data_IF_773574983705
#
_entry.id   IF_773574983705
#
_cell.length_a   1.000
_cell.length_b   1.000
_cell.length_c   1.000
_cell.angle_alpha   90.00
_cell.angle_beta   90.00
_cell.angle_gamma   90.00
#
_symmetry.space_group_name_H-M   'P 1'
#
loop_
_entity.id
_entity.type
_entity.pdbx_description
1 polymer ?
#
# COMPACT_ATOMS: atom_id res chain seq x y z
N UNK A 1 -23.81 -20.02 10.43
CA UNK A 1 -23.44 -19.07 11.07
C UNK A 1 -23.00 -18.34 9.78
N UNK A 2 -23.72 -16.90 9.78
CA UNK A 2 -23.36 -15.65 8.72
C UNK A 2 -21.76 -15.25 9.02
N UNK A 3 -21.38 -15.93 8.03
CA UNK A 3 -19.97 -15.13 7.59
C UNK A 3 -20.47 -14.03 6.69
N UNK A 4 -20.70 -13.17 7.79
CA UNK A 4 -20.88 -11.14 6.71
C UNK A 4 -19.17 -11.26 6.56
N UNK A 5 -18.97 -11.21 5.24
CA UNK A 5 -17.65 -10.55 5.25
C UNK A 5 -17.76 -9.28 5.98
N UNK A 6 -17.33 -8.43 7.19
CA UNK A 6 -17.19 -7.21 7.27
C UNK A 6 -16.50 -6.34 6.30
N UNK A 7 -17.43 -5.62 5.48
CA UNK A 7 -16.80 -4.64 4.31
C UNK A 7 -15.97 -3.62 5.15
N UNK A 8 -14.42 -3.71 5.33
CA UNK A 8 -13.45 -2.68 5.74
C UNK A 8 -12.84 -2.37 4.70
N UNK A 9 -12.40 -0.83 5.05
CA UNK A 9 -11.87 -0.02 3.47
C UNK A 9 -10.32 -1.05 3.24
N UNK A 10 -9.50 -1.73 3.87
CA UNK A 10 -8.40 -2.46 4.03
C UNK A 10 -8.83 -3.97 3.40
N UNK A 11 -9.89 -4.20 3.58
CA UNK A 11 -10.63 -5.64 3.12
C UNK A 11 -10.82 -5.17 1.73
N UNK A 12 -11.52 -4.14 1.38
CA UNK A 12 -11.51 -3.68 0.01
C UNK A 12 -10.70 -3.41 -0.64
N UNK A 13 -9.89 -2.87 -0.24
CA UNK A 13 -8.36 -2.78 -0.86
C UNK A 13 -7.36 -3.47 -1.27
N UNK A 14 -7.38 -4.63 -0.35
CA UNK A 14 -6.90 -6.05 -0.41
C UNK A 14 -7.77 -6.51 -1.77
N UNK A 15 -8.78 -6.67 -2.20
CA UNK A 15 -9.40 -7.31 -3.08
C UNK A 15 -9.46 -6.52 -4.62
N UNK A 16 -9.36 -5.18 -3.87
CA UNK A 16 -8.77 -4.69 -5.51
C UNK A 16 -7.51 -4.94 -5.80
N UNK A 17 -6.95 -5.06 -4.93
CA UNK A 17 -5.32 -5.34 -4.98
C UNK A 17 -5.21 -6.60 -5.80
N UNK A 18 -5.62 -7.62 -5.42
CA UNK A 18 -5.97 -8.77 -6.09
C UNK A 18 -6.42 -8.76 -7.42
N UNK A 19 -8.06 -7.96 -7.67
CA UNK A 19 -8.13 -8.17 -9.00
C UNK A 19 -7.25 -7.26 -10.26
N UNK A 20 -6.54 -6.34 -9.43
CA UNK A 20 -5.71 -5.17 -10.20
C UNK A 20 -4.74 -6.08 -10.92
N UNK A 21 -3.83 -7.14 -9.99
CA UNK A 21 -2.99 -8.10 -10.64
C UNK A 21 -3.07 -9.27 -11.25
N UNK A 22 -4.68 -9.72 -10.87
CA UNK A 22 -4.86 -10.81 -12.20
C UNK A 22 -5.20 -10.20 -13.80
N UNK A 23 -5.91 -9.17 -13.58
CA UNK A 23 -6.19 -8.24 -15.05
C UNK A 23 -4.84 -7.84 -15.72
N UNK A 24 -3.85 -7.65 -14.88
CA UNK A 24 -2.09 -7.41 -15.44
C UNK A 24 -1.48 -8.38 -16.13
N UNK A 25 -1.59 -8.27 -17.67
CA UNK A 25 -0.98 -8.79 -18.60
C UNK A 25 0.68 -9.87 -18.29
N UNK A 26 0.72 -8.96 -17.26
CA UNK A 26 2.19 -8.46 -17.41
C UNK A 26 2.87 -9.70 -15.87
N UNK A 27 1.88 -10.33 -15.46
CA UNK A 27 1.93 -11.00 -14.24
C UNK A 27 1.47 -12.35 -14.71
N UNK A 28 2.16 -13.29 -14.21
CA UNK A 28 2.19 -15.13 -14.16
C UNK A 28 0.94 -15.91 -13.90
N UNK A 29 -0.08 -15.44 -14.72
CA UNK A 29 -1.45 -16.21 -13.76
C UNK A 29 -1.44 -17.86 -13.44
N UNK A 30 -0.03 -18.32 -13.95
CA UNK A 30 -0.32 -19.75 -13.66
C UNK A 30 0.60 -20.39 -12.47
N UNK A 31 1.07 -19.20 -12.49
CA UNK A 31 2.18 -19.90 -10.66
C UNK A 31 1.49 -19.34 -9.37
N UNK A 32 2.27 -19.37 -8.16
CA UNK A 32 1.75 -18.53 -7.25
C UNK A 32 1.37 -17.49 -7.03
N UNK A 33 0.12 -16.93 -6.67
CA UNK A 33 -0.53 -15.77 -6.24
C UNK A 33 -1.36 -15.58 -5.33
N UNK A 34 -0.34 -14.17 -4.58
CA UNK A 34 -1.08 -14.43 -3.11
C UNK A 34 -0.82 -12.88 -2.77
N UNK A 35 -2.08 -12.64 -2.40
CA UNK A 35 -2.29 -10.63 -1.80
C UNK A 35 -3.08 -11.06 -0.54
N UNK A 36 -1.99 -11.47 1.09
CA UNK A 36 -2.72 -11.35 1.93
C UNK A 36 -2.04 -10.19 2.82
N UNK A 37 -2.83 -10.12 4.26
CA UNK A 37 -2.28 -9.35 5.06
C UNK A 37 -0.91 -10.08 6.37
N UNK A 38 -0.07 -9.84 6.31
CA UNK A 38 0.97 -10.05 7.81
C UNK A 38 0.35 -9.57 9.21
N UNK A 39 0.94 -10.23 9.83
CA UNK A 39 0.34 -10.13 11.34
C UNK A 39 0.76 -8.46 11.74
N UNK A 40 -0.12 -7.94 12.07
CA UNK A 40 -0.05 -6.59 12.64
C UNK A 40 1.34 -5.94 13.94
N UNK A 41 1.88 -5.02 13.60
CA UNK A 41 3.21 -4.66 13.37
C UNK A 41 3.02 -3.14 14.24
N UNK A 42 3.91 -2.40 14.63
CA UNK A 42 4.24 -1.57 14.96
C UNK A 42 4.03 -0.11 14.15
N UNK A 43 4.13 -0.92 12.87
CA UNK A 43 5.17 -0.27 11.58
C UNK A 43 2.74 -0.40 11.00
N UNK A 44 2.05 -1.21 11.37
CA UNK A 44 0.28 -0.62 10.97
C UNK A 44 0.30 -2.37 10.54
N UNK A 45 -0.59 -2.90 9.83
CA UNK A 45 -1.14 -3.67 9.34
C UNK A 45 -0.17 -4.04 7.93
N UNK A 46 0.90 -5.08 7.53
CA UNK A 46 1.73 -4.89 6.16
C UNK A 46 0.74 -5.82 5.31
N UNK A 47 0.54 -5.45 4.13
CA UNK A 47 0.09 -6.16 2.47
C UNK A 47 1.21 -6.65 2.33
N UNK A 48 1.09 -8.10 2.11
CA UNK A 48 2.09 -8.51 1.13
C UNK A 48 1.20 -8.85 0.16
N UNK A 49 2.69 -9.27 -1.50
CA UNK A 49 1.75 -8.88 -2.71
C UNK A 49 3.09 -10.09 -3.44
N UNK A 50 2.75 -11.56 -3.36
CA UNK A 50 3.52 -12.39 -3.78
C UNK A 50 3.14 -13.20 -5.43
N UNK A 51 3.77 -12.63 -6.40
CA UNK A 51 3.12 -12.71 -7.73
C UNK A 51 4.79 -13.13 -8.16
N UNK A 52 4.10 -13.24 -9.78
CA UNK A 52 5.48 -13.99 -10.60
C UNK A 52 5.36 -13.37 -11.78
N UNK A 53 5.73 -12.17 -12.98
CA UNK A 53 6.26 -11.56 -13.76
C UNK A 53 6.51 -12.78 -14.89
N UNK A 54 5.42 -12.24 -16.32
CA UNK A 54 6.20 -13.37 -17.44
C UNK A 54 7.29 -12.93 -17.57
N UNK A 55 8.01 -12.02 -17.45
CA UNK A 55 9.27 -11.40 -18.00
C UNK A 55 10.61 -11.67 -16.60
N UNK A 56 11.65 -12.11 -17.24
CA UNK A 56 12.91 -12.28 -16.11
C UNK A 56 14.10 -11.92 -16.67
N UNK A 57 13.57 -10.37 -17.33
CA UNK A 57 15.12 -9.17 -18.02
C UNK A 57 14.89 -8.83 -16.64
N UNK A 58 15.75 -8.55 -16.07
CA UNK A 58 15.89 -7.54 -14.75
C UNK A 58 15.04 -6.17 -15.13
N UNK A 59 15.69 -5.53 -15.71
CA UNK A 59 14.94 -4.23 -16.19
C UNK A 59 13.54 -4.18 -16.29
N UNK A 60 13.09 -4.87 -16.93
CA UNK A 60 11.98 -5.28 -16.93
C UNK A 60 10.97 -5.78 -15.59
N UNK A 61 11.55 -6.40 -15.32
CA UNK A 61 10.81 -7.19 -13.66
C UNK A 61 11.10 -5.83 -12.62
N UNK A 62 11.76 -4.72 -12.36
CA UNK A 62 12.03 -3.63 -11.67
C UNK A 62 10.68 -2.77 -12.13
N UNK A 63 10.86 -2.79 -13.42
CA UNK A 63 9.77 -1.54 -14.15
C UNK A 63 8.35 -2.02 -13.74
N UNK A 64 8.19 -3.64 -14.12
CA UNK A 64 6.68 -3.85 -13.76
C UNK A 64 6.67 -3.63 -12.28
N UNK A 65 7.58 -4.33 -11.23
CA UNK A 65 7.56 -3.85 -9.94
C UNK A 65 6.72 -2.25 -9.32
N UNK A 66 7.84 -1.07 -9.86
CA UNK A 66 7.55 -0.04 -9.87
C UNK A 66 6.33 0.43 -10.31
N UNK A 67 5.55 0.51 -11.38
CA UNK A 67 4.60 0.29 -12.29
C UNK A 67 3.48 -0.13 -11.25
N UNK A 68 3.34 -1.04 -10.75
CA UNK A 68 2.60 -1.56 -9.81
C UNK A 68 2.25 -0.90 -8.03
N UNK A 69 3.69 -0.84 -7.65
CA UNK A 69 3.45 -0.25 -6.23
C UNK A 69 3.00 1.59 -7.02
N UNK A 70 3.51 2.22 -7.67
CA UNK A 70 2.67 3.31 -7.78
C UNK A 70 1.23 3.35 -8.09
N UNK A 71 0.87 2.82 -8.90
CA UNK A 71 -0.38 2.65 -9.09
C UNK A 71 -1.28 2.14 -7.37
N UNK A 72 -1.28 1.29 -6.62
CA UNK A 72 -1.15 1.07 -5.75
C UNK A 72 -1.39 1.82 -4.50
N UNK A 73 -0.63 2.75 -4.65
CA UNK A 73 -0.42 4.19 -3.43
C UNK A 73 -0.63 4.88 -3.66
N UNK A 74 -0.65 5.60 -5.35
CA UNK A 74 -2.02 6.56 -5.67
C UNK A 74 -3.83 5.78 -5.49
N UNK A 75 -3.88 4.71 -5.70
CA UNK A 75 -5.44 4.11 -5.41
C UNK A 75 -5.85 4.04 -3.67
N UNK A 76 -4.64 4.25 -3.04
CA UNK A 76 -4.98 4.07 -1.50
C UNK A 76 -5.90 5.52 -0.74
N UNK A 77 -5.65 6.50 -1.25
CA UNK A 77 -6.47 7.37 -0.55
C UNK A 77 -8.11 7.16 -1.06
N UNK A 78 -8.54 6.61 -1.74
CA UNK A 78 -9.49 6.24 -2.59
C UNK A 78 -10.27 5.12 -1.47
N UNK A 79 -9.82 4.56 -1.25
CA UNK A 79 -9.91 3.54 0.34
C UNK A 79 -10.16 4.25 1.76
N UNK A 80 -9.58 5.62 1.56
CA UNK A 80 -9.22 6.19 2.91
C UNK A 80 -8.18 5.79 3.62
N UNK A 81 -6.83 5.09 3.16
CA UNK A 81 -6.28 4.47 3.45
C UNK A 81 -4.82 5.72 3.14
N UNK A 82 -3.99 5.32 3.96
CA UNK A 82 -3.03 6.13 4.78
C UNK A 82 -1.48 5.05 4.40
N UNK A 83 -0.71 5.48 3.77
CA UNK A 83 0.75 4.77 3.78
C UNK A 83 1.60 4.84 5.25
N UNK A 84 1.62 4.01 6.09
CA UNK A 84 2.76 3.93 7.42
C UNK A 84 4.28 4.79 7.09
N UNK A 85 4.42 5.38 6.96
CA UNK A 85 6.31 6.26 7.37
C UNK A 85 6.62 6.67 8.78
N UNK A 86 7.16 5.76 8.96
CA UNK A 86 8.30 6.05 10.09
C UNK A 86 8.92 7.41 10.04
N UNK A 87 8.38 8.29 11.30
CA UNK A 87 8.36 9.54 10.94
C UNK A 87 10.15 9.49 11.45
N UNK A 88 11.09 10.72 10.70
CA UNK A 88 12.54 10.73 11.21
C UNK A 88 13.01 12.27 11.80
N UNK A 89 14.01 12.69 12.27
CA UNK A 89 14.03 13.37 13.19
C UNK A 89 13.71 14.74 12.44
N UNK A 90 13.85 14.82 11.23
CA UNK A 90 13.37 16.25 10.11
C UNK A 90 11.98 16.29 10.34
N UNK A 91 11.17 15.38 10.56
CA UNK A 91 9.55 15.93 10.26
C UNK A 91 9.23 16.38 11.86
N UNK A 92 10.30 15.84 13.38
CA UNK A 92 9.92 16.21 14.08
C UNK A 92 10.06 17.81 14.08
N UNK A 93 10.91 18.29 13.30
CA UNK A 93 11.40 19.77 13.56
C UNK A 93 10.53 20.64 13.24
N UNK A 94 9.07 20.33 12.50
CA UNK A 94 7.62 21.12 12.88
C UNK A 94 7.19 21.46 13.95
N UNK A 95 7.00 20.46 14.95
CA UNK A 95 5.80 20.15 15.85
C UNK A 95 6.90 21.44 16.88
N UNK A 96 7.84 21.98 16.90
CA UNK A 96 8.38 22.69 17.94
C UNK A 96 7.98 24.34 17.76
N UNK A 97 7.75 24.70 16.50
CA UNK A 97 7.67 25.73 15.61
C UNK A 97 6.18 26.67 15.77
N UNK A 98 5.37 26.49 17.17
CA UNK A 98 3.99 27.24 17.21
C UNK A 98 4.33 27.74 18.84
N UNK A 99 4.79 28.77 18.53
CA UNK A 99 5.00 29.45 20.12
C UNK A 99 4.77 30.87 19.69
N UNK A 100 3.60 32.01 20.02
CA UNK A 100 3.88 33.20 20.08
C UNK A 100 4.06 34.29 18.84
N UNK A 101 2.99 34.41 17.78
CA UNK A 101 2.48 35.61 17.83
C UNK A 101 1.75 35.62 18.31
N UNK A 102 1.51 36.24 19.87
CA UNK A 102 0.61 37.60 20.38
C UNK A 102 0.46 38.94 19.25
N UNK A 103 -0.74 38.82 18.99
CA UNK A 103 -1.43 39.46 18.22
C UNK A 103 -1.25 40.67 19.40
N UNK A 104 -0.36 42.13 19.31
CA UNK A 104 -1.09 43.03 19.90
C UNK A 104 -1.08 44.33 18.93
N UNK A 105 -1.73 45.45 19.12
CA UNK A 105 -2.47 46.25 18.15
C UNK A 105 -1.41 47.71 17.75
#
# INVERSE_FOLDING_TARGET
MLNRRALTNIGTFRAYVEAYLRDNSKIHQGMTFLVRHLPISPNGLPLEIYVFTNDTEWGRYESIQADIFDHLLAALSTFELRVFQNPTGFDMQWIGGTSAATFDS
#
